data_IF_416344082695
#
_entry.id   IF_416344082695
#
_cell.length_a   1.000
_cell.length_b   1.000
_cell.length_c   1.000
_cell.angle_alpha   90.00
_cell.angle_beta   90.00
_cell.angle_gamma   90.00
#
_symmetry.space_group_name_H-M   'P 1'
#
loop_
_entity.id
_entity.type
_entity.pdbx_description
1 polymer ?
#
# COMPACT_ATOMS: atom_id res chain seq x y z
N UNK A 1 -3.26 -25.36 2.26
CA UNK A 1 -2.85 -23.97 3.37
C UNK A 1 -1.46 -24.54 3.16
N UNK A 2 -0.70 -23.25 2.73
CA UNK A 2 1.07 -23.16 2.89
C UNK A 2 1.41 -22.14 3.86
N UNK A 3 2.18 -22.30 4.76
CA UNK A 3 2.31 -21.71 5.60
C UNK A 3 3.77 -20.62 5.18
N UNK A 4 3.44 -19.13 5.03
CA UNK A 4 4.35 -18.27 4.27
C UNK A 4 5.80 -18.37 5.18
N UNK A 5 6.83 -18.54 4.47
CA UNK A 5 8.16 -18.39 4.93
C UNK A 5 8.50 -17.39 5.21
N UNK A 6 9.32 -16.59 6.32
CA UNK A 6 9.70 -15.46 6.50
C UNK A 6 10.57 -14.91 5.53
N UNK A 7 11.22 -15.20 4.24
CA UNK A 7 11.67 -14.49 3.21
C UNK A 7 11.10 -14.54 2.13
N UNK A 8 9.85 -15.41 2.26
CA UNK A 8 8.15 -14.69 1.06
C UNK A 8 7.77 -13.30 1.51
N UNK A 9 7.49 -13.63 2.69
CA UNK A 9 6.71 -12.56 3.72
C UNK A 9 7.76 -10.84 3.66
N UNK A 10 9.19 -10.95 3.57
CA UNK A 10 9.80 -10.06 3.68
C UNK A 10 9.83 -9.91 1.85
N UNK A 11 10.00 -10.36 1.00
CA UNK A 11 9.62 -10.21 -0.27
C UNK A 11 8.25 -9.15 -0.43
N UNK A 12 7.32 -9.76 -0.14
CA UNK A 12 6.18 -8.85 -0.27
C UNK A 12 6.40 -8.01 0.85
N UNK A 13 6.17 -7.45 1.69
CA UNK A 13 6.28 -6.04 2.30
C UNK A 13 7.12 -5.55 1.93
N UNK A 14 8.36 -5.79 1.48
CA UNK A 14 9.16 -4.81 0.32
C UNK A 14 8.63 -4.55 -0.88
N UNK A 15 8.27 -5.30 -1.41
CA UNK A 15 6.90 -4.99 -2.85
C UNK A 15 6.05 -4.18 -2.40
N UNK A 16 5.36 -4.09 -1.64
CA UNK A 16 3.94 -3.35 -0.77
C UNK A 16 4.68 -2.01 -0.49
N UNK A 17 5.67 -2.20 0.19
CA UNK A 17 6.30 -0.47 0.80
C UNK A 17 6.57 0.39 -0.61
N UNK A 18 7.53 -0.55 -1.94
CA UNK A 18 7.86 0.04 -3.04
C UNK A 18 6.47 0.77 -3.51
N UNK A 19 5.41 0.01 -3.69
CA UNK A 19 4.36 0.27 -4.19
C UNK A 19 3.72 1.47 -3.54
N UNK A 20 4.02 1.85 -1.88
CA UNK A 20 3.71 2.33 -1.21
C UNK A 20 4.31 4.03 -1.28
N UNK A 21 5.87 3.80 -1.75
CA UNK A 21 6.58 4.94 -1.87
C UNK A 21 6.05 5.40 -3.16
N UNK A 22 5.61 4.85 -4.58
CA UNK A 22 5.39 5.22 -6.06
C UNK A 22 3.87 6.18 -5.62
N UNK A 23 2.87 5.66 -4.65
CA UNK A 23 1.57 6.36 -4.65
C UNK A 23 2.07 7.46 -4.28
N UNK A 24 2.99 7.57 -2.85
CA UNK A 24 3.30 8.71 -1.96
C UNK A 24 4.14 9.96 -3.24
N UNK A 25 4.64 9.47 -3.89
CA UNK A 25 5.44 10.25 -4.27
C UNK A 25 4.68 10.91 -5.52
N UNK A 26 3.66 9.89 -6.46
CA UNK A 26 2.41 10.20 -7.00
C UNK A 26 1.45 11.39 -6.13
N UNK A 27 0.99 11.48 -4.81
CA UNK A 27 1.07 11.60 -4.02
C UNK A 27 1.09 13.59 -3.64
N UNK A 28 2.99 13.17 -3.43
CA UNK A 28 3.54 14.35 -3.41
C UNK A 28 3.60 15.40 -4.37
N UNK A 29 3.73 14.91 -6.00
CA UNK A 29 3.69 15.43 -6.95
C UNK A 29 2.31 16.58 -7.14
N UNK A 30 1.51 15.77 -6.69
CA UNK A 30 -0.18 16.45 -6.68
C UNK A 30 0.09 17.84 -6.84
N UNK A 31 -0.74 19.01 -7.63
CA UNK A 31 -1.12 20.27 -7.60
C UNK A 31 -1.11 20.54 -6.24
N UNK A 32 -0.42 21.88 -5.44
CA UNK A 32 -1.17 22.65 -4.24
C UNK A 32 -2.85 23.13 -4.56
N UNK A 33 -2.85 23.36 -5.78
CA UNK A 33 -4.40 23.63 -6.03
C UNK A 33 -5.09 22.47 -6.77
N UNK A 34 -6.30 21.77 -5.55
CA UNK A 34 -7.75 20.80 -5.88
C UNK A 34 -8.73 22.41 -6.44
N UNK A 35 -8.66 22.29 -7.19
CA UNK A 35 -9.60 23.71 -7.56
C UNK A 35 -10.49 22.55 -8.45
N UNK A 36 -10.47 21.70 -9.13
CA UNK A 36 -11.29 20.60 -9.89
C UNK A 36 -12.04 19.09 -9.41
N UNK A 37 -12.87 19.12 -9.51
CA UNK A 37 -13.57 18.13 -9.14
C UNK A 37 -12.45 16.66 -9.41
N UNK A 38 -11.86 16.39 -10.50
CA UNK A 38 -11.15 15.11 -11.30
C UNK A 38 -9.87 15.45 -10.10
N UNK A 39 -9.33 16.49 -9.62
CA UNK A 39 -7.87 16.63 -9.12
C UNK A 39 -8.56 15.80 -7.78
N UNK A 40 -10.08 16.49 -7.43
CA UNK A 40 -9.92 16.13 -5.99
C UNK A 40 -10.30 14.57 -5.71
N UNK A 41 -10.94 14.00 -6.54
CA UNK A 41 -11.23 12.38 -6.83
C UNK A 41 -10.01 11.53 -6.73
N UNK A 42 -8.84 12.74 -7.78
CA UNK A 42 -7.31 11.45 -8.22
C UNK A 42 -6.82 11.95 -6.50
N UNK A 43 -6.98 12.89 -5.93
CA UNK A 43 -6.18 13.08 -4.36
C UNK A 43 -7.02 11.93 -3.85
N UNK A 44 -7.87 12.03 -3.70
CA UNK A 44 -8.92 11.06 -2.35
C UNK A 44 -8.73 9.42 -2.90
N UNK A 45 -8.11 8.69 -4.65
CA UNK A 45 -8.00 7.71 -4.90
C UNK A 45 -6.49 7.47 -4.18
N UNK A 46 -5.60 8.34 -4.35
CA UNK A 46 -4.58 8.03 -3.84
C UNK A 46 -4.14 8.13 -2.39
N UNK A 47 -4.78 9.02 -1.51
CA UNK A 47 -4.72 8.57 -0.13
C UNK A 47 -5.63 7.72 0.55
N UNK A 48 -7.07 6.53 -0.60
CA UNK A 48 -7.53 5.49 -0.26
C UNK A 48 -6.38 4.47 -0.67
N UNK A 49 -5.62 4.79 -1.58
CA UNK A 49 -4.22 3.46 -2.21
C UNK A 49 -3.31 3.53 -1.01
N UNK A 50 -2.72 4.46 -0.27
CA UNK A 50 -2.04 4.52 0.87
C UNK A 50 -2.48 4.08 2.04
N UNK A 51 -3.72 4.21 2.20
CA UNK A 51 -4.37 3.84 3.32
C UNK A 51 -4.15 1.94 3.03
N UNK A 52 -4.70 1.84 2.48
CA UNK A 52 -5.25 0.03 1.55
C UNK A 52 -3.56 -0.65 2.52
N UNK A 53 -2.57 0.08 1.61
CA UNK A 53 -1.05 -0.41 1.55
C UNK A 53 -0.61 -0.77 2.67
N UNK A 54 -0.85 0.45 3.87
CA UNK A 54 -0.22 0.68 5.01
C UNK A 54 -0.83 -0.10 6.10
N UNK A 55 -1.93 -0.86 6.00
CA UNK A 55 -3.11 -1.69 6.65
C UNK A 55 -2.49 -3.00 6.28
N UNK A 56 -2.27 -3.25 5.04
CA UNK A 56 -1.66 -4.21 4.35
C UNK A 56 -0.53 -4.58 4.61
N UNK A 57 0.62 -3.85 4.92
CA UNK A 57 2.14 -3.93 5.35
C UNK A 57 1.64 -4.37 6.67
N UNK A 58 0.85 -2.86 7.56
CA UNK A 58 0.74 -3.47 9.22
C UNK A 58 0.28 -5.22 9.77
N UNK A 59 -0.76 -5.32 8.52
CA UNK A 59 -1.22 -6.96 9.07
C UNK A 59 -0.23 -8.00 8.37
N UNK A 60 0.12 -7.32 7.81
CA UNK A 60 1.70 -8.77 7.31
C UNK A 60 3.05 -8.56 8.38
N UNK A 61 2.86 -7.52 9.28
CA UNK A 61 3.90 -7.49 10.11
C UNK A 61 3.32 -7.52 11.44
N UNK A 62 2.26 -7.41 11.73
CA UNK A 62 2.09 -7.39 13.17
C UNK A 62 1.83 -9.56 12.96
N UNK A 63 1.23 -9.84 12.24
CA UNK A 63 0.48 -11.85 11.73
C UNK A 63 1.90 -12.61 11.83
N UNK A 64 2.31 -13.00 12.62
CA UNK A 64 3.04 -14.07 12.45
C UNK A 64 3.47 -15.41 11.50
N UNK A 65 2.25 -15.74 11.58
CA UNK A 65 2.16 -17.02 11.26
C UNK A 65 0.49 -16.50 9.71
N UNK A 66 0.71 -16.28 8.47
CA UNK A 66 -0.20 -15.76 7.49
C UNK A 66 -0.40 -17.40 6.68
N UNK A 67 -1.47 -17.83 6.67
CA UNK A 67 -2.21 -19.35 5.69
C UNK A 67 -2.32 -18.59 4.38
N UNK A 68 -1.75 -18.49 3.17
CA UNK A 68 -2.20 -18.34 2.15
C UNK A 68 -3.12 -20.10 1.60
N UNK A 69 -4.22 -19.62 1.41
CA UNK A 69 -5.21 -20.36 0.09
C UNK A 69 -4.75 -20.17 -0.92
N UNK A 70 -4.10 -21.44 -1.46
CA UNK A 70 -3.93 -21.62 -2.95
C UNK A 70 -5.04 -21.96 -4.07
#
# INVERSE_FOLDING_TARGET
MREMNDDERQTIIDGLKKQWEDVHHEFQTLSVIIDTIPKRLHKERLEHEMKLLEKDIDLLEKHQVIYIAD
#
